data_IF_499511652654
#
_entry.id   IF_499511652654
#
_cell.length_a   1.000
_cell.length_b   1.000
_cell.length_c   1.000
_cell.angle_alpha   90.00
_cell.angle_beta   90.00
_cell.angle_gamma   90.00
#
_symmetry.space_group_name_H-M   'P 1'
#
loop_
_entity.id
_entity.type
_entity.pdbx_description
1 polymer ?
#
# COMPACT_ATOMS: atom_id res chain seq x y z
N UNK A 1 32.00 -56.71 -20.26
CA UNK A 1 32.40 -55.90 -19.19
C UNK A 1 31.24 -54.81 -18.51
N UNK A 2 30.81 -54.56 -17.59
CA UNK A 2 29.68 -54.48 -17.64
C UNK A 2 29.99 -52.63 -16.69
N UNK A 3 29.17 -51.90 -17.17
CA UNK A 3 28.41 -50.38 -17.11
C UNK A 3 28.07 -50.55 -15.59
N UNK A 4 27.90 -49.80 -14.93
CA UNK A 4 27.70 -49.82 -13.38
C UNK A 4 26.48 -48.12 -13.33
N UNK A 5 25.61 -48.61 -13.26
CA UNK A 5 24.46 -47.61 -12.75
C UNK A 5 24.58 -47.89 -11.24
N UNK A 6 24.27 -47.08 -10.34
CA UNK A 6 24.29 -46.49 -9.05
C UNK A 6 23.21 -45.78 -8.70
N UNK A 7 22.06 -46.52 -8.29
CA UNK A 7 20.83 -45.77 -7.27
C UNK A 7 21.17 -45.09 -6.68
N UNK A 8 20.99 -44.03 -6.22
CA UNK A 8 20.45 -42.80 -4.90
C UNK A 8 18.98 -43.51 -4.20
N UNK A 9 19.17 -43.80 -2.96
CA UNK A 9 17.78 -43.83 -2.71
C UNK A 9 16.96 -42.52 -1.86
N UNK A 10 15.86 -42.71 -1.87
CA UNK A 10 14.83 -42.05 -1.44
C UNK A 10 15.27 -42.04 0.18
N UNK A 11 14.99 -40.18 0.67
CA UNK A 11 15.03 -40.58 1.98
C UNK A 11 14.14 -39.72 2.35
N UNK A 12 12.48 -39.92 3.00
CA UNK A 12 11.76 -39.53 4.32
C UNK A 12 11.50 -38.08 4.29
N UNK A 13 10.13 -37.79 4.28
CA UNK A 13 8.96 -36.85 4.88
C UNK A 13 8.93 -36.38 5.90
N UNK A 14 8.40 -35.26 5.77
CA UNK A 14 7.87 -34.45 6.82
C UNK A 14 8.46 -33.41 8.17
N UNK A 15 8.01 -32.07 8.14
CA UNK A 15 6.87 -31.52 7.74
C UNK A 15 7.16 -29.73 7.89
N UNK A 16 6.44 -29.34 6.99
CA UNK A 16 5.91 -27.78 6.94
C UNK A 16 6.16 -27.06 8.22
N UNK A 17 7.02 -25.89 7.96
CA UNK A 17 7.31 -24.98 9.53
C UNK A 17 7.43 -23.75 8.90
N UNK A 18 8.19 -23.54 7.68
CA UNK A 18 8.44 -22.26 6.94
C UNK A 18 8.25 -21.14 6.75
N UNK A 19 6.79 -20.81 6.82
CA UNK A 19 5.82 -19.66 6.76
C UNK A 19 5.43 -18.53 7.61
N UNK A 20 6.12 -18.64 8.78
CA UNK A 20 5.01 -18.01 9.96
C UNK A 20 6.13 -16.70 10.35
N UNK A 21 7.02 -16.17 9.60
CA UNK A 21 7.65 -15.33 9.91
C UNK A 21 8.24 -13.99 9.04
N UNK A 22 6.77 -12.80 8.74
CA UNK A 22 6.64 -11.92 8.53
C UNK A 22 5.54 -11.03 8.99
N UNK A 23 5.55 -11.50 10.65
CA UNK A 23 4.70 -10.45 11.35
C UNK A 23 5.20 -9.34 12.34
N UNK A 24 6.76 -9.07 11.98
CA UNK A 24 7.56 -8.40 12.80
C UNK A 24 7.59 -6.82 12.11
N UNK A 25 8.09 -5.83 13.23
CA UNK A 25 8.38 -4.51 12.16
C UNK A 25 9.71 -4.48 12.39
N UNK A 26 10.34 -3.62 12.05
CA UNK A 26 12.21 -3.22 11.43
C UNK A 26 12.89 -3.52 13.02
N UNK A 27 12.15 -2.81 14.04
CA UNK A 27 12.48 -3.07 15.59
C UNK A 27 12.16 -4.44 16.38
N UNK A 28 12.03 -5.09 15.57
CA UNK A 28 11.13 -6.51 16.38
C UNK A 28 10.04 -6.27 17.46
N UNK A 29 8.97 -5.97 16.95
CA UNK A 29 7.99 -5.71 17.66
C UNK A 29 6.85 -6.25 16.59
N UNK A 30 5.88 -7.06 17.29
CA UNK A 30 4.58 -7.48 16.58
C UNK A 30 4.01 -6.28 16.05
N UNK A 31 3.41 -6.29 14.67
CA UNK A 31 2.25 -5.38 14.55
C UNK A 31 1.55 -5.42 15.49
N UNK A 32 0.95 -6.12 16.22
CA UNK A 32 -0.29 -5.99 17.18
C UNK A 32 -0.17 -5.69 18.49
N UNK A 33 0.77 -5.38 19.18
CA UNK A 33 1.53 -5.40 20.18
C UNK A 33 0.39 -4.34 21.24
N UNK A 34 -0.15 -3.06 20.45
CA UNK A 34 -0.45 -1.77 21.29
C UNK A 34 -1.99 -1.60 21.59
N UNK A 35 -2.86 -2.82 21.04
CA UNK A 35 -3.87 -2.92 21.92
C UNK A 35 -4.73 -3.60 22.42
N UNK A 36 -4.32 -4.52 23.67
CA UNK A 36 -4.97 -5.40 24.12
C UNK A 36 -4.71 -4.93 25.90
N UNK A 37 -4.11 -3.62 26.22
CA UNK A 37 -3.53 -2.96 27.84
C UNK A 37 -4.67 -2.65 28.20
N UNK A 38 -5.69 -2.44 27.65
CA UNK A 38 -6.45 -0.68 28.23
C UNK A 38 -7.29 -1.19 29.10
N UNK A 39 -7.98 -2.60 29.27
CA UNK A 39 -9.55 -2.46 30.00
C UNK A 39 -9.19 -3.23 31.43
N UNK A 40 -8.76 -3.47 32.38
CA UNK A 40 -7.79 -4.61 33.53
C UNK A 40 -7.27 -3.87 34.23
N UNK A 41 -7.74 -3.03 34.96
CA UNK A 41 -7.97 -3.09 36.43
C UNK A 41 -6.41 -3.17 37.13
N UNK A 42 -5.80 -2.27 37.48
CA UNK A 42 -4.81 -1.65 38.81
C UNK A 42 -4.12 -2.76 39.62
N UNK A 43 -4.33 -4.07 39.44
CA UNK A 43 -3.12 -5.11 40.32
C UNK A 43 -2.24 -5.45 39.17
N UNK A 44 -2.13 -5.39 38.10
CA UNK A 44 -1.26 -5.37 36.72
C UNK A 44 0.02 -4.47 36.98
N UNK A 45 0.03 -3.51 37.20
CA UNK A 45 1.20 -2.10 37.30
C UNK A 45 2.25 -2.48 37.80
N UNK A 46 2.95 -2.97 38.86
CA UNK A 46 4.13 -4.13 39.08
C UNK A 46 4.16 -4.84 38.28
N UNK A 47 3.68 -5.94 37.94
CA UNK A 47 4.00 -6.96 36.98
C UNK A 47 4.27 -6.50 35.62
N UNK A 48 3.54 -5.65 34.92
CA UNK A 48 3.61 -5.28 33.90
C UNK A 48 4.92 -4.63 33.68
N UNK A 49 5.02 -3.73 34.74
CA UNK A 49 6.41 -3.04 35.14
C UNK A 49 7.81 -3.92 34.82
N UNK A 50 7.31 -5.32 35.60
CA UNK A 50 8.62 -5.95 35.60
C UNK A 50 8.94 -6.10 34.28
N UNK A 51 7.75 -7.15 34.07
CA UNK A 51 7.51 -7.61 32.52
C UNK A 51 8.00 -6.56 31.23
N UNK A 52 7.63 -5.14 31.41
CA UNK A 52 8.43 -4.29 29.98
C UNK A 52 9.73 -4.11 30.39
N UNK A 53 10.44 -4.49 31.85
CA UNK A 53 11.86 -3.66 32.15
C UNK A 53 12.73 -5.51 31.62
N UNK A 54 11.93 -6.51 31.85
CA UNK A 54 12.93 -7.66 31.63
C UNK A 54 12.86 -8.09 29.77
N UNK A 55 11.18 -7.38 29.20
CA UNK A 55 11.28 -7.31 27.76
C UNK A 55 12.50 -6.03 27.08
N UNK A 56 12.34 -5.23 27.66
CA UNK A 56 13.34 -4.11 27.34
C UNK A 56 15.19 -4.26 27.90
N UNK A 57 14.96 -4.88 29.00
CA UNK A 57 16.72 -5.49 28.88
C UNK A 57 16.66 -6.92 28.32
N UNK A 58 15.32 -7.58 27.88
CA UNK A 58 15.74 -8.70 26.52
C UNK A 58 16.47 -8.30 25.88
N UNK A 59 15.38 -7.34 24.83
CA UNK A 59 15.58 -6.65 23.97
C UNK A 59 17.17 -5.69 23.81
N UNK A 60 17.38 -5.08 24.83
CA UNK A 60 18.10 -4.56 24.67
C UNK A 60 19.74 -5.35 25.38
N UNK A 61 19.28 -6.76 25.56
CA UNK A 61 20.85 -7.68 25.52
C UNK A 61 20.62 -8.33 24.08
N UNK A 62 18.94 -8.93 23.31
CA UNK A 62 19.37 -9.31 22.33
C UNK A 62 19.18 -8.19 21.52
N UNK A 63 19.81 -7.44 21.35
CA UNK A 63 20.18 -6.35 20.33
C UNK A 63 21.42 -7.45 19.31
N UNK A 64 21.23 -8.76 18.93
CA UNK A 64 21.93 -9.61 18.44
C UNK A 64 22.69 -8.35 16.78
N UNK A 65 24.03 -8.86 16.97
CA UNK A 65 24.35 -8.60 15.75
C UNK A 65 24.11 -8.92 14.41
N UNK A 66 23.13 -8.00 13.81
CA UNK A 66 22.39 -8.83 12.70
C UNK A 66 23.44 -8.38 11.59
N UNK A 67 23.44 -9.72 10.64
CA UNK A 67 24.61 -9.73 9.77
C UNK A 67 24.52 -8.13 8.79
N UNK A 68 25.57 -7.14 8.99
CA UNK A 68 25.39 -6.22 7.73
C UNK A 68 26.20 -6.86 6.81
N UNK A 69 25.24 -6.13 5.76
CA UNK A 69 26.34 -6.74 4.65
C UNK A 69 25.97 -4.74 3.46
N UNK A 70 26.61 -4.93 3.03
CA UNK A 70 26.92 -3.46 2.00
C UNK A 70 26.05 -3.70 0.72
N UNK A 71 25.60 -3.10 0.36
CA UNK A 71 24.75 -2.53 -0.92
C UNK A 71 25.39 -1.54 -1.57
N UNK A 72 25.33 -0.96 -2.46
CA UNK A 72 25.51 0.67 -2.86
C UNK A 72 24.48 0.74 -4.46
N UNK A 73 24.42 1.99 -3.48
CA UNK A 73 23.26 2.98 -4.19
C UNK A 73 24.13 4.48 -4.83
N UNK A 74 24.02 4.02 -6.21
CA UNK A 74 24.37 5.45 -6.79
C UNK A 74 25.61 5.52 -6.16
N UNK A 75 26.65 4.37 -6.73
CA UNK A 75 27.97 4.26 -6.11
C UNK A 75 28.57 4.31 -4.50
N UNK A 76 27.53 4.34 -3.94
CA UNK A 76 27.83 4.83 -2.73
C UNK A 76 27.74 3.41 -1.83
N UNK A 77 28.43 3.08 -0.99
CA UNK A 77 28.72 2.08 0.02
C UNK A 77 27.27 2.42 0.96
N UNK A 78 26.30 1.17 1.47
CA UNK A 78 25.15 1.38 2.19
C UNK A 78 25.16 0.21 3.03
N UNK A 79 25.01 0.17 4.48
CA UNK A 79 24.93 -0.63 5.40
C UNK A 79 23.37 -1.32 5.21
N UNK A 80 22.96 -2.53 5.20
CA UNK A 80 21.81 -3.32 4.77
C UNK A 80 21.60 -4.36 5.94
N UNK A 81 20.42 -5.02 6.29
CA UNK A 81 20.00 -5.51 7.03
C UNK A 81 19.72 -6.80 5.55
N UNK A 82 20.10 -7.72 5.30
CA UNK A 82 19.71 -8.50 4.38
C UNK A 82 18.51 -9.36 4.65
N UNK A 83 17.42 -9.60 3.60
CA UNK A 83 16.58 -10.38 3.60
C UNK A 83 15.20 -9.78 4.86
N UNK A 84 15.56 -9.22 5.17
CA UNK A 84 14.58 -8.27 6.13
C UNK A 84 14.05 -6.50 5.48
N UNK A 85 15.14 -5.81 5.41
CA UNK A 85 14.60 -4.24 4.65
C UNK A 85 14.53 -4.57 3.15
N UNK A 86 13.33 -3.31 2.85
CA UNK A 86 13.30 -3.33 1.38
C UNK A 86 13.90 -2.66 0.62
N UNK A 87 14.25 -2.17 -0.67
CA UNK A 87 15.34 -1.02 -1.16
C UNK A 87 14.51 -0.30 -0.86
N UNK A 88 13.19 0.36 -1.01
CA UNK A 88 12.97 1.14 -0.79
C UNK A 88 12.45 2.17 0.90
N UNK A 89 13.07 0.60 1.62
CA UNK A 89 13.32 1.63 3.06
C UNK A 89 14.45 1.41 3.41
N UNK A 90 15.53 0.94 2.78
CA UNK A 90 16.90 1.19 2.63
C UNK A 90 16.96 2.61 2.09
N UNK A 91 16.97 3.32 1.22
CA UNK A 91 16.54 4.36 -0.17
C UNK A 91 16.02 5.22 1.03
N UNK A 92 14.88 5.42 1.87
CA UNK A 92 14.65 6.21 2.37
C UNK A 92 15.42 6.57 3.78
N UNK A 93 16.01 5.03 4.21
CA UNK A 93 17.03 5.92 5.28
C UNK A 93 18.21 6.57 4.99
N UNK A 94 18.62 6.40 3.61
CA UNK A 94 19.54 7.06 3.21
C UNK A 94 19.62 8.20 3.23
N UNK A 95 18.31 8.94 2.49
CA UNK A 95 17.69 10.51 2.85
C UNK A 95 17.42 10.30 0.68
N UNK A 96 17.17 9.13 0.40
CA UNK A 96 17.15 9.32 -1.04
C UNK A 96 15.62 9.62 -1.49
N UNK A 97 15.01 10.06 -1.78
CA UNK A 97 13.43 10.15 -1.85
C UNK A 97 13.18 9.55 -3.14
N UNK A 98 12.35 8.33 -2.91
CA UNK A 98 11.64 7.19 -4.25
C UNK A 98 10.32 7.90 -4.61
N UNK A 99 9.54 8.24 -5.27
CA UNK A 99 8.36 8.30 -5.51
C UNK A 99 7.42 7.15 -5.38
N UNK A 100 6.15 7.04 -4.56
CA UNK A 100 5.02 5.77 -4.18
C UNK A 100 4.18 6.06 -3.69
N UNK A 101 3.29 5.66 -4.68
CA UNK A 101 1.65 5.53 -4.26
C UNK A 101 1.18 4.29 -3.66
N UNK A 102 1.48 2.61 -3.84
CA UNK A 102 0.57 1.60 -2.85
C UNK A 102 1.72 1.66 -1.78
N UNK A 103 2.73 2.21 -1.48
CA UNK A 103 3.61 1.41 -0.30
C UNK A 103 3.26 2.13 0.92
N UNK A 104 3.24 1.42 1.97
CA UNK A 104 2.46 2.42 2.91
C UNK A 104 3.27 1.30 4.14
N UNK A 105 3.99 2.15 5.16
CA UNK A 105 5.28 1.22 6.20
C UNK A 105 4.51 0.10 7.08
N UNK A 106 2.69 0.91 7.20
CA UNK A 106 2.07 0.30 8.12
C UNK A 106 1.11 -1.24 7.18
N UNK A 107 0.92 -1.40 6.03
CA UNK A 107 0.69 -1.81 5.37
C UNK A 107 1.14 -3.22 4.60
N UNK A 108 0.70 -4.50 4.27
CA UNK A 108 1.86 -5.14 3.29
C UNK A 108 1.88 -4.32 2.02
N UNK A 109 3.65 -5.09 1.77
CA UNK A 109 3.81 -4.64 0.18
C UNK A 109 2.78 -5.06 -1.00
N UNK A 110 2.08 -4.32 -1.61
CA UNK A 110 1.71 -4.94 -3.01
C UNK A 110 2.30 -4.50 -4.49
N UNK A 111 2.81 -3.33 -4.49
CA UNK A 111 3.48 -3.33 -6.20
C UNK A 111 2.70 -3.20 -6.94
N UNK A 112 1.38 -1.98 -7.06
CA UNK A 112 0.58 -1.96 -8.05
C UNK A 112 0.68 -1.00 -8.37
N UNK A 113 1.35 -0.17 -8.12
CA UNK A 113 1.23 1.52 -8.79
C UNK A 113 2.88 1.66 -9.76
N UNK A 114 3.95 0.63 -9.51
CA UNK A 114 5.19 0.86 -10.48
C UNK A 114 5.95 2.43 -9.77
N UNK A 115 5.46 2.66 -9.65
CA UNK A 115 5.66 4.51 -9.16
C UNK A 115 7.66 4.01 -8.89
N UNK A 116 7.57 3.49 -8.09
CA UNK A 116 9.06 2.83 -7.29
C UNK A 116 10.12 2.01 -7.92
N UNK A 117 10.16 2.66 -9.56
CA UNK A 117 11.13 1.74 -9.98
C UNK A 117 12.80 2.17 -10.18
N UNK A 118 13.14 1.02 -9.60
CA UNK A 118 14.89 1.66 -10.04
C UNK A 118 15.35 0.88 -10.95
N UNK A 119 16.85 1.34 -11.45
CA UNK A 119 17.68 0.21 -12.57
C UNK A 119 19.15 -0.06 -11.24
N UNK A 120 18.82 -1.18 -11.45
CA UNK A 120 19.97 -2.40 -10.94
C UNK A 120 21.12 -2.12 -11.73
N UNK A 121 22.60 -1.76 -11.12
CA UNK A 121 23.53 -1.14 -12.15
C UNK A 121 23.82 -2.67 -13.08
N UNK A 122 24.90 -2.61 -14.26
CA UNK A 122 24.97 -3.27 -14.84
C UNK A 122 23.79 -4.23 -15.76
N UNK A 123 23.04 -3.94 -15.59
CA UNK A 123 21.75 -4.64 -16.45
C UNK A 123 20.44 -2.84 -17.09
N UNK A 124 19.83 -3.53 -17.98
CA UNK A 124 18.99 -2.44 -18.67
C UNK A 124 17.05 -2.77 -17.73
N UNK A 125 17.38 -3.78 -16.59
CA UNK A 125 16.41 -4.26 -16.20
C UNK A 125 15.90 -2.93 -14.95
N UNK A 126 14.51 -2.79 -14.91
CA UNK A 126 14.29 -2.26 -13.97
C UNK A 126 13.50 -2.94 -12.77
N UNK A 127 13.26 -2.83 -11.53
CA UNK A 127 13.18 -3.71 -10.37
C UNK A 127 12.26 -2.51 -9.50
N UNK A 128 11.35 -3.20 -8.60
CA UNK A 128 10.31 -2.43 -8.10
C UNK A 128 10.66 -2.59 -6.53
N UNK A 129 11.53 -1.15 -6.12
CA UNK A 129 11.99 -1.26 -4.99
C UNK A 129 11.48 -1.54 -3.72
N UNK A 130 9.81 -1.49 -3.69
CA UNK A 130 9.17 -1.72 -2.50
C UNK A 130 8.89 -3.68 -2.15
N UNK A 131 8.75 -3.64 -3.17
CA UNK A 131 8.83 -5.97 -2.69
C UNK A 131 10.17 -5.99 -3.25
N UNK A 132 10.84 -5.57 -3.93
CA UNK A 132 12.78 -6.34 -4.16
C UNK A 132 13.06 -5.84 -2.47
N UNK A 133 13.52 -7.25 -2.41
CA UNK A 133 14.38 -7.43 -0.73
C UNK A 133 16.01 -7.02 -1.00
N UNK A 134 16.28 -6.00 -0.26
CA UNK A 134 18.07 -5.78 0.00
C UNK A 134 19.21 -7.09 -0.42
N UNK A 135 19.92 -6.98 -1.28
CA UNK A 135 20.35 -8.09 -1.39
C UNK A 135 22.28 -7.59 -1.13
N UNK A 136 22.87 -8.35 -0.42
CA UNK A 136 24.56 -8.21 -0.49
C UNK A 136 25.18 -8.15 -1.98
N UNK A 137 26.02 -6.61 -2.09
CA UNK A 137 26.56 -6.36 -2.97
C UNK A 137 25.70 -5.95 -4.31
N UNK A 138 24.39 -5.99 -4.23
CA UNK A 138 23.17 -5.45 -5.17
C UNK A 138 23.67 -3.58 -5.38
N UNK A 139 24.08 -3.23 -6.59
CA UNK A 139 24.01 -1.80 -7.04
C UNK A 139 23.13 -1.62 -7.52
N UNK A 140 22.41 -0.22 -7.25
CA UNK A 140 21.06 0.30 -7.65
C UNK A 140 21.61 2.23 -8.33
N UNK A 141 20.58 2.54 -9.29
CA UNK A 141 20.90 3.58 -9.42
C UNK A 141 19.44 4.24 -9.50
N UNK A 142 19.28 5.37 -8.77
CA UNK A 142 18.15 5.70 -8.57
C UNK A 142 18.01 6.97 -9.86
N UNK A 143 18.87 7.38 -10.33
CA UNK A 143 18.41 8.81 -11.10
C UNK A 143 19.06 8.63 -12.98
N UNK A 144 18.79 7.19 -13.35
CA UNK A 144 19.03 7.09 -14.69
C UNK A 144 17.65 7.92 -15.31
N UNK A 145 18.50 7.70 -16.76
CA UNK A 145 17.47 7.90 -18.67
C UNK A 145 16.37 6.92 -17.80
N UNK A 146 16.64 5.68 -18.03
CA UNK A 146 15.67 5.04 -17.82
C UNK A 146 14.67 4.61 -16.48
N UNK A 147 15.24 4.77 -15.72
CA UNK A 147 14.30 5.44 -14.53
C UNK A 147 13.34 6.48 -14.62
N UNK A 148 14.27 8.00 -15.05
CA UNK A 148 13.06 8.87 -15.57
C UNK A 148 12.23 8.69 -16.36
N UNK A 149 12.17 8.28 -17.27
CA UNK A 149 11.46 7.82 -18.43
C UNK A 149 10.33 7.03 -18.05
N UNK A 150 10.77 5.96 -17.15
CA UNK A 150 9.64 4.90 -16.61
C UNK A 150 8.29 5.71 -15.47
N UNK A 151 8.90 6.96 -15.12
CA UNK A 151 8.36 7.18 -14.24
C UNK A 151 7.50 8.12 -14.67
N UNK A 152 8.31 9.11 -15.87
CA UNK A 152 7.26 9.72 -16.62
C UNK A 152 6.20 8.87 -16.97
N UNK A 153 6.35 7.89 -18.02
CA UNK A 153 5.33 7.05 -18.45
C UNK A 153 4.30 6.81 -17.36
N UNK A 154 5.12 6.13 -16.38
CA UNK A 154 3.83 5.61 -15.25
C UNK A 154 2.67 6.82 -14.54
N UNK A 155 3.40 8.28 -14.30
CA UNK A 155 2.45 8.94 -14.16
C UNK A 155 1.21 9.42 -15.37
N UNK A 156 1.68 9.23 -16.28
CA UNK A 156 1.09 9.83 -17.32
C UNK A 156 0.05 8.45 -17.15
N UNK A 157 0.48 7.19 -17.63
CA UNK A 157 -0.67 5.79 -17.61
C UNK A 157 -1.97 6.18 -16.26
N UNK A 158 -1.31 6.96 -14.93
CA UNK A 158 -2.50 7.14 -14.02
C UNK A 158 -3.38 8.38 -14.41
N UNK A 159 -2.64 9.18 -15.02
CA UNK A 159 -3.59 10.55 -15.13
C UNK A 159 -4.33 10.24 -16.72
N UNK A 160 -4.36 9.34 -17.15
CA UNK A 160 -4.99 9.03 -18.75
C UNK A 160 -6.52 9.04 -18.31
N UNK A 161 -6.60 8.11 -16.90
CA UNK A 161 -7.93 7.88 -16.39
C UNK A 161 -8.43 9.06 -14.88
N UNK A 162 -7.86 9.56 -14.53
CA UNK A 162 -7.93 10.42 -13.96
C UNK A 162 -8.42 11.83 -13.59
N UNK A 163 -9.63 12.33 -13.74
CA UNK A 163 -10.46 13.70 -13.74
C UNK A 163 -9.93 14.56 -13.34
N UNK A 164 -9.98 15.49 -14.06
CA UNK A 164 -9.32 17.01 -14.00
C UNK A 164 -10.03 17.67 -13.05
N UNK A 165 -10.19 17.52 -11.91
CA UNK A 165 -11.04 17.74 -10.44
C UNK A 165 -10.20 18.49 -9.62
N UNK A 166 -9.22 18.79 -9.74
CA UNK A 166 -8.06 19.19 -8.76
C UNK A 166 -8.78 21.00 -8.33
N UNK A 167 -9.90 21.84 -8.75
CA UNK A 167 -10.55 22.88 -8.41
C UNK A 167 -11.57 22.13 -7.29
N UNK A 168 -12.36 21.25 -7.72
CA UNK A 168 -13.17 20.99 -6.53
C UNK A 168 -12.65 20.00 -5.54
N UNK A 169 -11.74 19.32 -5.56
CA UNK A 169 -11.07 18.00 -5.00
C UNK A 169 -10.75 18.39 -3.42
N UNK A 170 -11.06 18.27 -2.71
CA UNK A 170 -10.91 18.03 -1.06
C UNK A 170 -9.71 18.44 -0.75
N UNK A 171 -8.87 17.38 -1.74
CA UNK A 171 -7.48 16.43 -0.87
C UNK A 171 -6.26 17.26 -1.94
N UNK A 172 -6.38 18.35 -2.36
CA UNK A 172 -6.02 19.20 -3.65
C UNK A 172 -4.62 19.48 -3.31
N UNK A 173 -4.41 19.93 -1.76
CA UNK A 173 -3.23 20.66 -1.04
C UNK A 173 -2.50 19.59 -0.82
N UNK A 174 -2.98 18.48 -0.02
CA UNK A 174 -2.26 17.26 0.22
C UNK A 174 -1.93 16.05 -0.55
N UNK A 175 -2.52 16.54 -1.89
CA UNK A 175 -2.70 15.18 -2.66
C UNK A 175 -1.18 14.91 -3.28
N UNK A 176 -0.89 13.43 -2.74
CA UNK A 176 0.75 12.90 -3.24
C UNK A 176 1.10 12.40 -5.06
N UNK A 177 -0.53 12.34 -5.75
CA UNK A 177 -1.01 12.06 -7.13
C UNK A 177 -0.09 13.64 -8.19
N UNK A 178 -0.41 14.96 -7.22
CA UNK A 178 -0.43 16.35 -8.30
C UNK A 178 1.02 16.09 -7.69
N UNK A 179 1.79 15.82 -6.13
CA UNK A 179 2.59 16.18 -5.92
C UNK A 179 3.93 15.44 -6.79
N UNK A 180 3.83 13.85 -7.11
CA UNK A 180 4.49 13.08 -8.09
C UNK A 180 4.09 14.01 -9.44
N UNK A 181 3.13 14.03 -9.79
CA UNK A 181 2.97 14.58 -10.72
C UNK A 181 3.85 15.30 -11.57
N UNK A 182 4.23 16.59 -10.25
CA UNK A 182 5.02 18.02 -10.65
C UNK A 182 6.24 18.01 -10.72
N UNK A 183 6.92 16.57 -9.96
CA UNK A 183 7.79 16.35 -9.82
C UNK A 183 9.06 15.71 -10.49
N UNK A 184 7.45 14.86 -11.28
CA UNK A 184 7.92 13.23 -12.04
C UNK A 184 7.16 13.42 -13.51
N UNK A 185 6.35 14.20 -13.34
CA UNK A 185 5.27 14.12 -14.44
C UNK A 185 5.53 15.01 -15.98
N UNK A 186 5.51 14.85 -16.67
CA UNK A 186 5.35 15.36 -18.08
C UNK A 186 4.39 16.64 -18.31
N UNK A 187 4.78 17.74 -18.82
CA UNK A 187 4.31 19.49 -18.44
C UNK A 187 3.26 18.93 -19.72
N UNK A 188 2.76 17.75 -20.43
CA UNK A 188 1.95 18.30 -21.80
C UNK A 188 1.05 16.82 -21.54
N UNK A 189 -0.01 16.10 -21.42
CA UNK A 189 -1.02 15.08 -21.76
C UNK A 189 -1.45 14.82 -23.44
N UNK A 190 -0.62 13.81 -23.78
CA UNK A 190 -0.84 13.03 -25.12
C UNK A 190 -2.46 12.33 -25.28
N UNK A 191 -2.22 12.07 -24.28
CA UNK A 191 -4.23 11.70 -24.15
C UNK A 191 -5.28 12.48 -24.39
N UNK A 192 -6.08 12.24 -25.10
CA UNK A 192 -7.00 13.14 -25.46
C UNK A 192 -8.27 12.76 -25.78
N UNK A 193 -8.49 11.12 -25.91
CA UNK A 193 -10.14 10.77 -25.75
C UNK A 193 -10.28 10.96 -24.44
N UNK A 194 -12.15 10.19 -24.61
CA UNK A 194 -12.66 10.49 -23.08
C UNK A 194 -12.23 9.63 -22.08
N UNK A 195 -12.35 9.72 -21.41
CA UNK A 195 -11.82 9.30 -19.71
C UNK A 195 -12.67 8.34 -19.22
N UNK A 196 -12.64 7.13 -18.47
CA UNK A 196 -13.71 6.75 -18.00
C UNK A 196 -14.12 7.34 -17.09
N UNK A 197 -15.30 7.13 -16.52
CA UNK A 197 -16.52 7.69 -15.79
C UNK A 197 -17.50 6.39 -15.18
N UNK A 198 -17.33 6.52 -14.08
CA UNK A 198 -18.28 5.10 -13.31
C UNK A 198 -18.62 5.96 -12.06
N UNK A 199 -19.72 5.53 -11.73
CA UNK A 199 -20.82 6.50 -10.91
C UNK A 199 -20.18 6.57 -9.34
N UNK A 200 -20.81 7.61 -9.06
CA UNK A 200 -19.83 7.85 -7.36
C UNK A 200 -20.87 6.96 -6.50
N UNK A 201 -20.42 6.82 -5.09
CA UNK A 201 -21.38 6.14 -4.02
C UNK A 201 -21.02 6.54 -2.76
N UNK A 202 -22.21 6.19 -1.83
CA UNK A 202 -22.01 6.42 -0.58
C UNK A 202 -21.04 4.94 0.17
N UNK A 203 -20.42 5.42 0.90
CA UNK A 203 -19.80 3.82 1.53
C UNK A 203 -20.07 4.07 3.31
N UNK A 204 -20.80 5.51 3.55
CA UNK A 204 -21.50 5.45 5.14
C UNK A 204 -21.61 6.73 4.89
N UNK A 205 -22.96 7.34 6.05
CA UNK A 205 -23.46 8.37 5.40
C UNK A 205 -22.16 9.66 6.22
N UNK A 206 -21.40 9.61 6.50
CA UNK A 206 -19.90 10.80 6.70
C UNK A 206 -19.28 10.45 5.60
N UNK A 207 -18.89 9.19 4.74
CA UNK A 207 -18.06 9.22 3.55
C UNK A 207 -18.27 9.10 2.36
N UNK A 208 -18.10 9.75 1.20
CA UNK A 208 -18.48 10.15 -0.07
C UNK A 208 -17.26 9.42 -0.71
N UNK A 209 -17.65 8.31 -1.91
CA UNK A 209 -16.36 7.52 -2.69
C UNK A 209 -16.69 8.30 -4.42
N UNK A 210 -15.60 9.14 -4.15
CA UNK A 210 -15.55 9.59 -5.96
C UNK A 210 -14.49 8.33 -7.12
N UNK A 211 -15.53 7.34 -7.59
CA UNK A 211 -14.44 6.09 -7.66
C UNK A 211 -13.83 6.77 -9.15
N UNK A 212 -14.43 7.75 -9.71
CA UNK A 212 -13.69 8.21 -11.17
C UNK A 212 -11.87 8.77 -10.31
N UNK A 213 -11.77 9.62 -9.41
CA UNK A 213 -10.58 9.42 -8.85
C UNK A 213 -9.36 8.96 -8.61
N UNK A 214 -9.76 7.15 -8.38
CA UNK A 214 -9.40 6.20 -7.93
C UNK A 214 -8.12 5.50 -8.83
N UNK A 215 -6.55 5.66 -8.53
CA UNK A 215 -5.51 5.18 -8.87
C UNK A 215 -5.18 3.49 -8.74
N UNK A 216 -6.00 3.10 -7.96
CA UNK A 216 -6.36 1.48 -7.94
C UNK A 216 -5.01 0.94 -7.36
N UNK A 217 -4.64 1.52 -5.72
CA UNK A 217 -3.11 1.80 -5.36
C UNK A 217 -3.83 0.86 -3.94
N UNK A 218 -4.79 0.07 -4.29
CA UNK A 218 -5.56 -0.81 -2.95
C UNK A 218 -4.87 -0.50 -1.69
N UNK A 219 -4.83 0.84 -1.04
CA UNK A 219 -4.20 0.97 0.47
C UNK A 219 -5.41 0.55 0.89
N UNK A 220 -7.03 1.72 0.93
CA UNK A 220 -7.75 0.93 1.84
C UNK A 220 -8.38 -0.33 1.78
N UNK A 221 -8.09 -1.02 1.00
CA UNK A 221 -8.43 -2.46 0.67
C UNK A 221 -7.74 -2.76 1.85
N UNK A 222 -6.80 -2.98 1.88
CA UNK A 222 -5.15 -3.58 2.54
C UNK A 222 -5.85 -3.01 4.10
N UNK A 223 -6.09 -2.00 3.91
CA UNK A 223 -5.47 -1.24 5.75
C UNK A 223 -6.87 -2.03 6.62
N UNK A 224 -8.01 -2.50 5.51
CA UNK A 224 -9.22 -2.37 6.35
C UNK A 224 -9.21 -4.17 6.40
N UNK A 225 -8.75 -5.08 5.64
CA UNK A 225 -8.78 -6.62 5.31
C UNK A 225 -7.17 -7.19 7.06
N UNK A 226 -5.96 -5.83 7.21
CA UNK A 226 -5.26 -6.55 7.89
C UNK A 226 -5.45 -5.96 8.78
N UNK A 227 -5.72 -4.54 9.31
CA UNK A 227 -5.73 -3.65 10.45
C UNK A 227 -7.07 -3.37 11.28
N UNK A 228 -8.63 -3.12 10.13
CA UNK A 228 -9.46 -3.30 10.80
C UNK A 228 -10.19 -4.49 11.07
N UNK A 229 -9.84 -5.75 10.07
CA UNK A 229 -10.49 -6.63 10.07
C UNK A 229 -11.81 -7.09 9.28
N UNK A 230 -12.34 -5.88 8.44
CA UNK A 230 -13.30 -5.77 7.68
C UNK A 230 -12.94 -5.86 6.28
N UNK A 231 -13.59 -6.95 5.65
CA UNK A 231 -13.40 -7.41 4.40
C UNK A 231 -14.75 -6.65 3.14
N UNK A 232 -15.43 -5.10 4.09
CA UNK A 232 -16.74 -4.99 2.90
C UNK A 232 -15.81 -4.35 1.30
N UNK A 233 -14.71 -3.60 1.59
CA UNK A 233 -14.41 -3.35 -0.11
C UNK A 233 -13.35 -3.94 -0.56
N UNK A 234 -13.84 -4.51 -1.97
CA UNK A 234 -13.13 -5.52 -2.60
C UNK A 234 -12.53 -4.70 -4.13
N UNK A 235 -11.70 -5.43 -4.47
CA UNK A 235 -11.73 -4.84 -6.76
C UNK A 235 -12.33 -5.38 -6.87
N UNK A 236 -13.34 -5.09 -7.48
CA UNK A 236 -14.17 -5.35 -8.48
C UNK A 236 -14.16 -5.15 -9.76
N UNK A 237 -13.96 -6.16 -10.82
CA UNK A 237 -13.79 -6.23 -12.47
C UNK A 237 -12.42 -6.45 -12.95
N UNK A 238 -12.30 -6.48 -13.68
CA UNK A 238 -10.62 -6.73 -14.44
C UNK A 238 -10.09 -6.18 -15.35
N UNK A 239 -8.74 -5.35 -15.20
CA UNK A 239 -8.15 -4.60 -16.48
C UNK A 239 -8.94 -2.94 -16.12
N UNK A 240 -9.51 -1.73 -17.64
CA UNK A 240 -9.92 -0.61 -17.21
C UNK A 240 -11.34 -0.23 -16.40
N UNK A 241 -11.66 -1.93 -16.43
CA UNK A 241 -13.27 -1.66 -15.61
C UNK A 241 -13.05 -1.97 -14.16
N UNK A 242 -11.54 -2.30 -13.61
CA UNK A 242 -11.03 -2.66 -12.58
C UNK A 242 -12.23 -1.31 -11.20
N UNK A 243 -12.62 -1.28 -10.26
CA UNK A 243 -13.08 -0.70 -9.44
C UNK A 243 -13.13 -0.94 -8.08
N UNK A 244 -12.47 -0.26 -7.03
CA UNK A 244 -12.86 0.07 -5.61
C UNK A 244 -14.27 -0.20 -4.96
N UNK A 245 -15.33 -1.08 -4.72
CA UNK A 245 -16.06 -0.68 -3.98
C UNK A 245 -16.92 -2.07 -3.51
N UNK A 246 -17.51 -1.79 -2.99
CA UNK A 246 -18.64 -3.03 -1.87
C UNK A 246 -19.53 -4.02 -3.03
N UNK A 247 -19.28 -5.15 -2.33
CA UNK A 247 -20.40 -6.05 -3.46
C UNK A 247 -21.45 -6.40 -3.36
N UNK A 248 -21.94 -5.97 -1.71
CA UNK A 248 -23.24 -5.82 -1.73
C UNK A 248 -23.77 -4.53 -1.23
N UNK A 249 -24.91 -4.42 -1.66
CA UNK A 249 -25.28 -3.19 -1.08
C UNK A 249 -25.13 -2.21 -0.02
N UNK A 250 -24.64 -1.03 -0.86
CA UNK A 250 -23.68 0.30 -0.61
C UNK A 250 -24.02 0.96 0.81
N UNK A 251 -25.20 0.57 0.96
CA UNK A 251 -25.91 1.56 2.68
C UNK A 251 -25.78 0.30 3.67
N UNK A 252 -25.38 -1.08 3.70
CA UNK A 252 -25.35 -1.95 4.76
C UNK A 252 -23.92 -1.62 5.62
N UNK A 253 -23.29 -1.51 5.06
CA UNK A 253 -21.78 -1.53 5.29
C UNK A 253 -21.36 -0.92 5.90
N UNK A 254 -21.68 -0.48 7.85
CA UNK A 254 -21.46 0.53 8.86
C UNK A 254 -19.47 -0.23 9.50
N UNK A 255 -18.30 1.11 8.69
CA UNK A 255 -17.05 0.86 9.05
C UNK A 255 -16.62 1.98 10.22
N UNK A 256 -16.42 1.74 11.54
CA UNK A 256 -15.80 2.60 12.66
C UNK A 256 -15.03 2.93 12.37
N UNK A 257 -13.91 2.75 10.52
CA UNK A 257 -12.69 2.69 10.36
C UNK A 257 -12.46 3.75 9.35
N UNK A 258 -13.71 4.77 9.22
CA UNK A 258 -13.69 5.41 7.96
C UNK A 258 -12.55 6.77 8.04
N UNK A 259 -12.21 7.31 9.07
CA UNK A 259 -11.51 8.37 9.03
C UNK A 259 -9.83 7.74 8.95
N UNK A 260 -9.73 6.63 9.20
CA UNK A 260 -8.62 6.16 9.04
C UNK A 260 -8.35 5.84 7.33
N UNK A 261 -9.39 5.13 6.75
CA UNK A 261 -8.96 5.00 5.07
C UNK A 261 -8.97 6.25 4.43
N UNK A 262 -9.69 7.15 5.14
CA UNK A 262 -9.63 8.87 4.39
C UNK A 262 -8.48 9.37 3.77
N UNK A 263 -7.55 9.08 5.06
CA UNK A 263 -6.27 9.91 5.56
C UNK A 263 -5.23 8.91 4.88
N UNK A 264 -5.05 7.55 4.80
CA UNK A 264 -4.34 6.76 4.12
C UNK A 264 -4.44 6.93 2.82
N UNK A 265 -5.68 7.35 1.97
CA UNK A 265 -5.40 7.52 0.33
C UNK A 265 -4.59 8.39 -0.24
N UNK A 266 -3.90 8.01 -0.55
CA UNK A 266 -2.87 9.03 -1.59
C UNK A 266 -3.59 10.05 -3.02
N UNK A 267 -4.83 10.37 -2.63
CA UNK A 267 -5.85 10.76 -4.16
C UNK A 267 -6.95 10.65 -3.17
N UNK A 268 -7.84 11.89 -3.97
CA UNK A 268 -9.17 12.55 -3.28
C UNK A 268 -10.45 11.84 -3.33
N UNK A 269 -10.31 10.38 -3.27
CA UNK A 269 -11.11 9.71 -3.39
C UNK A 269 -12.35 9.37 -2.42
N UNK A 270 -11.24 9.13 -1.32
CA UNK A 270 -12.24 8.99 0.08
C UNK A 270 -12.02 10.15 1.01
N UNK A 271 -13.05 11.34 1.21
CA UNK A 271 -13.27 12.03 2.23
C UNK A 271 -14.53 12.16 2.42
N UNK A 272 -14.13 13.18 3.84
CA UNK A 272 -15.56 12.99 5.30
C UNK A 272 -16.07 14.06 4.55
N UNK A 273 -17.67 13.84 4.26
CA UNK A 273 -18.39 15.31 3.97
C UNK A 273 -19.10 15.47 5.07
N UNK A 274 -20.14 16.39 4.99
CA UNK A 274 -21.08 16.95 5.57
C UNK A 274 -22.34 15.87 5.88
N UNK A 275 -22.51 15.19 7.06
CA UNK A 275 -23.48 14.09 6.74
C UNK A 275 -24.96 14.52 6.47
N UNK A 276 -25.54 15.65 6.52
CA UNK A 276 -26.44 16.19 6.50
C UNK A 276 -26.47 16.43 4.68
N UNK A 277 -25.82 16.78 4.13
CA UNK A 277 -25.76 16.83 2.59
C UNK A 277 -25.38 15.80 1.88
N UNK A 278 -24.44 15.14 2.49
CA UNK A 278 -24.43 13.53 1.73
C UNK A 278 -26.12 12.67 2.20
N UNK A 279 -26.58 13.08 3.23
CA UNK A 279 -27.61 12.40 3.38
C UNK A 279 -28.53 12.57 2.20
N UNK A 280 -28.79 14.17 2.34
CA UNK A 280 -29.57 14.78 1.17
C UNK A 280 -29.79 14.44 -0.02
N UNK A 281 -28.10 14.05 -0.81
CA UNK A 281 -27.90 13.47 -2.06
C UNK A 281 -28.34 12.34 -2.19
N UNK A 282 -28.09 11.56 -1.08
CA UNK A 282 -28.40 10.22 -0.67
C UNK A 282 -29.78 10.12 -0.94
N UNK A 283 -31.03 10.64 -0.39
CA UNK A 283 -31.89 10.75 -0.85
C UNK A 283 -32.82 11.11 -2.03
N UNK A 284 -31.61 12.39 -2.31
CA UNK A 284 -32.16 12.46 -4.26
C UNK A 284 -31.70 11.24 -4.95
N UNK A 285 -30.81 10.53 -4.85
CA UNK A 285 -30.23 9.40 -5.72
C UNK A 285 -31.06 8.16 -5.51
N UNK A 286 -31.99 7.85 -4.53
CA UNK A 286 -32.53 6.93 -3.73
C UNK A 286 -34.08 7.11 -4.91
N UNK A 287 -34.29 8.70 -4.54
CA UNK A 287 -35.61 9.12 -5.52
C UNK A 287 -35.12 8.80 -7.22
N UNK A 288 -34.14 9.10 -7.37
CA UNK A 288 -33.73 9.10 -9.11
C UNK A 288 -33.96 7.46 -8.66
N UNK A 289 -33.62 7.07 -8.62
CA UNK A 289 -33.58 4.66 -8.74
C UNK A 289 -34.91 4.61 -9.05
N UNK A 290 -35.49 5.11 -7.82
CA UNK A 290 -36.91 4.94 -7.50
C UNK A 290 -37.87 5.41 -8.41
N UNK A 291 -37.29 6.53 -9.26
CA UNK A 291 -38.18 7.40 -10.59
C UNK A 291 -37.77 6.49 -11.60
N UNK A 292 -36.55 5.94 -12.01
CA UNK A 292 -36.37 5.23 -13.16
C UNK A 292 -36.91 3.47 -12.83
N UNK A 293 -36.85 3.08 -11.71
CA UNK A 293 -37.62 1.86 -11.11
C UNK A 293 -38.90 1.46 -11.96
N UNK A 294 -39.69 2.57 -11.79
CA UNK A 294 -41.05 2.68 -12.44
C UNK A 294 -41.09 3.07 -13.43
N UNK A 295 -40.41 3.98 -14.20
CA UNK A 295 -40.26 4.22 -15.82
C UNK A 295 -39.83 3.16 -16.52
N UNK A 296 -39.33 1.65 -15.70
CA UNK A 296 -38.90 0.80 -16.86
C UNK A 296 -39.96 -0.25 -16.19
N UNK A 297 -40.95 0.10 -15.58
CA UNK A 297 -42.30 -1.03 -15.20
C UNK A 297 -43.16 -0.38 -16.11
#
# INVERSE_FOLDING_TARGET
>A
MKRLAARFPLWYAAPSLLMARRFFKSDGTPYNSDMTDTLHGSEYVHRGGVEAIVEGVAAGQYAEHKPRAIMFVNKRPVEIIPQEENLLEVLEREGIRVPKFCYHPILSVAGNCRMCLVQVDGTQNLVVSCATVALPGMSIITDSRLVRDAREGNVELILINHPNDCPICEQATNCDLQNISMNYGTDIPRYKEDKRAVQDFYFDPQTRVVLNRCIHCTRCVRFLNEHAQDFNLGMIGRGGLSEISTFLDELEVKTDNNMPVSQLCPVGKLYLGDADENNAVADELDACEQAHAVATS
#
